data_IF_631316727337
#
_entry.id   IF_631316727337
#
_cell.length_a   1.000
_cell.length_b   1.000
_cell.length_c   1.000
_cell.angle_alpha   90.00
_cell.angle_beta   90.00
_cell.angle_gamma   90.00
#
_symmetry.space_group_name_H-M   'P 1'
#
loop_
_entity.id
_entity.type
_entity.pdbx_description
1 polymer ?
#
# COMPACT_ATOMS: atom_id res chain seq x y z
N UNK A 1 -11.01 5.01 2.41
CA UNK A 1 -11.00 4.52 3.91
C UNK A 1 -10.00 4.53 4.44
N UNK A 2 -9.56 4.93 5.99
CA UNK A 2 -8.79 4.98 6.27
C UNK A 2 -8.43 4.11 7.52
N UNK A 3 -7.42 3.31 7.83
CA UNK A 3 -7.58 2.31 9.32
C UNK A 3 -5.90 2.10 9.37
N UNK A 4 -6.17 1.34 10.66
CA UNK A 4 -4.72 1.43 11.22
C UNK A 4 -4.98 -0.57 11.29
N UNK A 5 -5.78 -1.22 10.99
CA UNK A 5 -6.07 -2.75 11.56
C UNK A 5 -5.72 -3.31 10.03
N UNK A 6 -4.48 -4.52 10.59
CA UNK A 6 -4.13 -5.16 9.39
C UNK A 6 -5.44 -6.20 8.89
N UNK A 7 -6.49 -6.40 9.59
CA UNK A 7 -7.66 -7.68 9.43
C UNK A 7 -8.35 -6.79 7.84
N UNK A 8 -8.73 -5.05 7.94
CA UNK A 8 -9.31 -4.11 7.42
C UNK A 8 -8.52 -3.88 5.99
N UNK A 9 -7.69 -3.90 6.27
CA UNK A 9 -6.71 -4.13 5.10
C UNK A 9 -6.04 -5.03 4.09
N UNK A 10 -6.49 -6.49 4.89
CA UNK A 10 -6.46 -7.83 4.01
C UNK A 10 -7.88 -7.80 3.46
N UNK A 11 -8.63 -7.98 4.38
CA UNK A 11 -10.32 -7.53 3.51
C UNK A 11 -10.01 -6.91 2.20
N UNK A 12 -9.40 -5.26 2.26
CA UNK A 12 -9.37 -4.24 1.42
C UNK A 12 -8.91 -4.69 0.05
N UNK A 13 -7.65 -5.51 0.15
CA UNK A 13 -6.80 -6.04 -0.65
C UNK A 13 -7.61 -7.18 -1.18
N UNK A 14 -7.99 -8.03 -0.65
CA UNK A 14 -8.99 -8.99 -1.37
C UNK A 14 -9.84 -8.35 -2.26
N UNK A 15 -11.22 -8.05 -1.39
CA UNK A 15 -11.97 -7.38 -2.53
C UNK A 15 -11.33 -6.61 -3.65
N UNK A 16 -10.53 -5.84 -3.57
CA UNK A 16 -10.50 -4.61 -4.68
C UNK A 16 -8.76 -5.17 -5.75
N UNK A 17 -8.10 -5.66 -5.18
CA UNK A 17 -7.00 -5.89 -5.92
C UNK A 17 -6.73 -7.56 -6.37
N UNK A 18 -7.16 -8.55 -5.49
CA UNK A 18 -7.06 -10.01 -5.94
C UNK A 18 -8.36 -10.66 -6.35
N UNK A 19 -9.50 -9.68 -6.47
CA UNK A 19 -10.76 -9.97 -7.15
C UNK A 19 -10.63 -10.83 -8.78
N UNK A 20 -10.87 -11.79 -8.96
CA UNK A 20 -10.12 -12.20 -10.41
C UNK A 20 -11.39 -11.93 -11.67
N UNK A 21 -12.03 -10.90 -11.68
CA UNK A 21 -13.25 -10.80 -12.19
C UNK A 21 -12.66 -10.21 -13.78
N UNK A 22 -11.32 -9.95 -13.88
CA UNK A 22 -10.95 -9.14 -15.04
C UNK A 22 -9.27 -9.78 -15.05
N UNK A 23 -8.98 -10.62 -16.28
CA UNK A 23 -7.72 -10.95 -16.75
C UNK A 23 -6.62 -9.59 -17.15
N UNK A 24 -7.37 -8.33 -17.02
CA UNK A 24 -6.43 -7.03 -17.48
C UNK A 24 -6.07 -6.80 -15.89
N UNK A 25 -4.47 -6.90 -16.31
CA UNK A 25 -3.10 -5.77 -15.38
C UNK A 25 -4.07 -4.69 -15.06
N UNK A 26 -3.97 -4.63 -13.66
CA UNK A 26 -4.91 -3.53 -12.48
C UNK A 26 -3.23 -2.57 -12.59
N UNK A 27 -4.10 -1.27 -12.76
CA UNK A 27 -3.20 0.18 -12.36
C UNK A 27 -3.55 0.51 -10.77
N UNK A 28 -2.91 0.10 -10.39
CA UNK A 28 -3.00 0.91 -8.64
C UNK A 28 -2.10 2.27 -8.07
N UNK A 29 -2.91 3.43 -7.54
CA UNK A 29 -1.50 3.93 -7.18
C UNK A 29 -1.36 4.17 -5.65
N UNK A 30 -0.07 4.42 -5.49
CA UNK A 30 0.73 3.71 -4.62
C UNK A 30 1.22 5.25 -4.24
N UNK A 31 1.11 5.07 -2.44
CA UNK A 31 1.75 6.79 -2.14
C UNK A 31 2.23 5.98 -0.50
N UNK A 32 3.62 6.34 -0.37
CA UNK A 32 3.98 6.55 0.99
C UNK A 32 4.24 7.73 1.17
N UNK A 33 3.87 7.90 2.57
CA UNK A 33 4.50 9.02 3.39
C UNK A 33 5.26 9.03 4.73
N UNK A 34 5.95 10.00 4.91
CA UNK A 34 6.92 9.66 5.69
C UNK A 34 6.67 10.60 6.25
N UNK A 35 6.68 10.45 8.10
CA UNK A 35 6.73 11.62 9.06
C UNK A 35 8.56 12.12 8.73
N UNK A 36 8.26 13.66 9.13
CA UNK A 36 9.11 14.62 9.02
C UNK A 36 9.76 14.24 10.55
N UNK A 37 10.40 13.97 10.90
CA UNK A 37 11.18 13.83 12.85
C UNK A 37 12.68 14.48 12.22
N UNK A 38 13.62 15.46 12.91
CA UNK A 38 14.52 15.88 12.47
C UNK A 38 15.20 15.11 13.91
N UNK A 39 14.83 14.05 14.69
CA UNK A 39 15.75 13.31 16.31
C UNK A 39 15.50 12.00 15.35
N UNK A 40 14.76 11.19 15.08
CA UNK A 40 14.37 10.12 15.03
C UNK A 40 14.75 9.47 13.17
N UNK A 41 14.96 8.52 13.28
CA UNK A 41 14.81 7.47 12.08
C UNK A 41 13.35 7.47 11.43
N UNK A 42 13.10 8.23 10.62
CA UNK A 42 11.02 8.06 10.59
C UNK A 42 10.41 6.89 10.40
N UNK A 43 9.61 5.84 10.79
CA UNK A 43 8.90 5.13 10.67
C UNK A 43 7.91 5.74 9.41
N UNK A 44 7.93 4.73 8.24
CA UNK A 44 7.13 5.21 7.25
C UNK A 44 5.19 5.68 8.18
N UNK A 45 4.78 6.85 8.05
CA UNK A 45 3.37 6.96 8.97
C UNK A 45 2.32 6.69 8.12
N UNK A 46 2.00 6.66 6.84
CA UNK A 46 0.97 6.43 5.89
C UNK A 46 1.50 5.73 4.62
N UNK A 47 0.81 4.58 4.41
CA UNK A 47 0.70 4.05 2.97
C UNK A 47 -0.80 4.14 2.23
N UNK A 48 -0.82 4.62 1.47
CA UNK A 48 -1.70 4.64 0.49
C UNK A 48 -2.06 3.82 -0.94
N UNK A 49 -3.21 2.96 -0.94
CA UNK A 49 -2.91 2.28 -2.07
C UNK A 49 -4.92 2.88 -2.69
N UNK A 50 -4.56 3.00 -4.24
CA UNK A 50 -5.71 3.82 -4.87
C UNK A 50 -6.61 3.10 -6.17
N UNK A 51 -7.56 2.46 -6.24
CA UNK A 51 -7.56 1.81 -7.71
C UNK A 51 -8.97 2.63 -8.19
N UNK A 52 -9.00 3.37 -9.21
CA UNK A 52 -9.90 4.34 -9.87
C UNK A 52 -10.75 4.92 -8.63
N UNK A 53 -11.79 5.07 -8.25
CA UNK A 53 -12.60 5.80 -7.14
C UNK A 53 -12.77 5.15 -5.90
N UNK A 54 -11.72 4.21 -5.12
CA UNK A 54 -11.53 3.51 -4.35
C UNK A 54 -10.40 3.20 -3.84
N UNK A 55 -9.97 4.46 -2.36
CA UNK A 55 -8.42 4.46 -2.11
C UNK A 55 -8.40 3.60 -0.56
N UNK A 56 -7.29 3.31 0.02
CA UNK A 56 -7.11 2.48 1.23
C UNK A 56 -6.52 3.65 2.15
N UNK A 57 -6.07 4.34 3.48
CA UNK A 57 -5.00 4.73 3.84
C UNK A 57 -4.34 4.04 4.74
N UNK A 58 -3.36 3.12 5.00
CA UNK A 58 -3.07 2.46 5.70
C UNK A 58 -1.90 3.11 6.81
N UNK A 59 -2.72 3.44 8.04
CA UNK A 59 -2.27 4.20 9.35
C UNK A 59 -0.91 3.62 10.23
N UNK A 60 0.01 3.09 9.44
CA UNK A 60 1.52 2.32 9.59
C UNK A 60 1.82 2.66 11.01
N UNK A 61 1.63 3.83 11.40
CA UNK A 61 2.32 4.14 12.69
C UNK A 61 1.62 3.42 14.22
N UNK A 62 0.16 3.42 13.35
CA UNK A 62 -0.50 3.02 14.72
C UNK A 62 -0.51 1.50 14.17
N UNK A 63 -0.33 0.95 13.10
CA UNK A 63 -0.92 -0.56 12.99
C UNK A 63 -0.08 -1.48 13.67
N UNK A 64 -0.65 -2.42 14.31
CA UNK A 64 0.16 -3.63 15.29
C UNK A 64 0.68 -4.51 14.33
N UNK A 65 1.07 -4.58 12.83
CA UNK A 65 2.11 -5.04 12.00
C UNK A 65 1.27 -4.90 10.98
N UNK A 66 2.41 -5.36 9.66
CA UNK A 66 1.79 -5.25 8.42
C UNK A 66 1.69 -6.63 7.77
N UNK A 67 -0.32 -6.46 7.07
CA UNK A 67 -0.24 -7.84 6.73
C UNK A 67 0.28 -8.41 6.11
N UNK A 68 0.47 -9.63 5.84
CA UNK A 68 1.16 -10.77 4.61
C UNK A 68 0.40 -10.60 3.12
N UNK A 69 -0.91 -10.27 3.27
CA UNK A 69 -2.00 -9.77 1.96
C UNK A 69 -1.10 -8.74 1.07
N UNK A 70 -0.81 -7.59 1.86
CA UNK A 70 -0.02 -6.12 1.53
C UNK A 70 0.84 -6.56 0.82
N UNK A 71 1.97 -7.52 1.18
CA UNK A 71 3.44 -8.30 0.75
C UNK A 71 3.13 -9.15 -0.25
N UNK A 72 2.05 -9.47 -0.52
CA UNK A 72 1.80 -10.58 -1.67
C UNK A 72 1.11 -9.64 -3.05
N UNK A 73 0.38 -8.77 -2.57
CA UNK A 73 -0.61 -7.60 -3.81
C UNK A 73 1.15 -6.98 -4.07
N UNK A 74 2.00 -6.34 -3.50
CA UNK A 74 3.08 -5.89 -3.96
C UNK A 74 3.84 -6.40 -4.99
N UNK A 75 3.90 -7.87 -4.52
CA UNK A 75 4.93 -8.82 -5.51
C UNK A 75 3.91 -9.28 -6.62
N UNK A 76 2.56 -8.82 -6.69
CA UNK A 76 1.89 -9.68 -7.75
C UNK A 76 2.23 -8.42 -9.24
N UNK A 77 2.50 -9.40 -10.23
CA UNK A 77 2.64 -9.73 -11.60
C UNK A 77 1.76 -8.56 -12.60
N UNK A 78 0.43 -8.87 -12.02
CA UNK A 78 -0.73 -8.73 -12.65
C UNK A 78 -1.10 -7.34 -12.21
N UNK A 79 -0.44 -6.53 -11.06
CA UNK A 79 -0.79 -5.45 -10.51
C UNK A 79 0.66 -4.37 -10.79
N UNK A 80 0.06 -3.48 -11.50
CA UNK A 80 1.05 -2.31 -12.03
C UNK A 80 0.77 -1.20 -10.77
N UNK A 81 2.05 -0.75 -10.62
CA UNK A 81 1.68 0.32 -9.05
C UNK A 81 2.13 1.28 -10.14
N UNK A 82 1.57 2.39 -9.49
CA UNK A 82 2.09 4.26 -10.32
C UNK A 82 2.05 4.90 -8.78
N UNK A 83 2.94 5.62 -9.25
CA UNK A 83 3.42 6.56 -8.19
C UNK A 83 4.01 7.66 -7.95
N UNK A 84 4.36 8.87 -7.56
CA UNK A 84 5.64 9.73 -7.44
C UNK A 84 6.64 9.55 -6.06
N UNK A 85 7.92 8.79 -6.51
CA UNK A 85 8.92 8.56 -5.77
C UNK A 85 8.79 7.04 -5.11
N UNK A 86 8.48 6.47 -5.99
CA UNK A 86 8.63 5.16 -5.97
C UNK A 86 10.38 4.78 -6.55
N UNK A 87 10.29 5.10 -7.70
CA UNK A 87 12.12 5.03 -7.98
C UNK A 87 13.08 5.38 -6.91
N UNK A 88 12.70 5.95 -5.89
CA UNK A 88 14.06 5.96 -4.79
C UNK A 88 13.86 5.06 -4.09
N UNK A 89 13.38 4.45 -3.89
CA UNK A 89 13.14 2.83 -3.51
C UNK A 89 13.35 2.14 -3.48
N UNK A 90 14.00 1.74 -4.67
CA UNK A 90 14.22 0.91 -5.27
C UNK A 90 16.04 0.85 -5.71
N UNK A 91 16.47 2.32 -5.36
CA UNK A 91 17.62 1.74 -5.45
C UNK A 91 19.03 1.94 -4.77
N UNK A 92 18.46 1.65 -3.71
CA UNK A 92 19.58 1.70 -1.95
C UNK A 92 19.23 -0.07 -1.37
N UNK A 93 18.87 -1.11 -2.17
CA UNK A 93 18.94 -2.34 -1.90
C UNK A 93 19.77 -2.97 -2.34
#
# INVERSE_FOLDING_TARGET
>A
MVTSCPKVVSSWIKCHLQTLRNFQKKVVGLAIEWRPSFRVQNPVTILQLCIKHCCLIYQLYQASSIPRTLYRALCNPNIMFSGVKIYLLMQNG
#
